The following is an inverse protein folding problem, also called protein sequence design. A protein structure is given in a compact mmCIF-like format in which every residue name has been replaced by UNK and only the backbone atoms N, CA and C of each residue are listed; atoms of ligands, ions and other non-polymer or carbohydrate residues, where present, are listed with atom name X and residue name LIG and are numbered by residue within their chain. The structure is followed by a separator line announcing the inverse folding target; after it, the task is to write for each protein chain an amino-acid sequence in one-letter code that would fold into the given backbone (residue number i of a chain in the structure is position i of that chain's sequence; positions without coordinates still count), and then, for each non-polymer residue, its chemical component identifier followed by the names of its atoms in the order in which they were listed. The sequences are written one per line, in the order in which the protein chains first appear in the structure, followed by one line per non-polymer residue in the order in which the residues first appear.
data_IF_845749322379
#
_entry.id   IF_845749322379
#
_cell.length_a   1.000
_cell.length_b   1.000
_cell.length_c   1.000
_cell.angle_alpha   90.00
_cell.angle_beta   90.00
_cell.angle_gamma   90.00
#
_symmetry.space_group_name_H-M   'P 1'
#
loop_
_entity.id
_entity.type
_entity.pdbx_description
1 polymer ?
#
# COMPACT_ATOMS: atom_id res chain seq x y z
N UNK A 1 41.54 -42.77 -1.08
CA UNK A 1 42.22 -43.83 -2.35
C UNK A 1 41.77 -43.31 -3.25
N UNK A 2 41.95 -42.53 -4.58
CA UNK A 2 42.04 -42.12 -5.75
C UNK A 2 40.82 -42.69 -6.87
N UNK A 3 40.44 -42.37 -7.68
CA UNK A 3 39.68 -42.95 -9.10
C UNK A 3 38.08 -43.01 -9.16
N UNK A 4 37.71 -42.33 -9.86
CA UNK A 4 37.98 -41.31 -11.27
C UNK A 4 36.39 -41.29 -12.27
N UNK A 5 36.28 -39.93 -13.10
CA UNK A 5 35.94 -40.00 -13.80
C UNK A 5 35.31 -40.11 -14.45
N UNK A 6 33.79 -39.93 -15.14
CA UNK A 6 33.51 -40.18 -16.83
C UNK A 6 32.58 -39.38 -16.75
N UNK A 7 32.38 -37.83 -17.20
CA UNK A 7 31.80 -37.38 -18.71
C UNK A 7 30.74 -37.99 -19.85
N UNK A 8 29.72 -37.92 -20.11
CA UNK A 8 29.01 -37.83 -21.33
C UNK A 8 28.45 -36.80 -21.85
N UNK A 9 28.76 -35.56 -22.21
CA UNK A 9 27.95 -34.99 -23.09
C UNK A 9 27.60 -35.77 -24.34
N UNK A 10 26.19 -35.33 -25.04
CA UNK A 10 26.09 -35.55 -25.84
C UNK A 10 24.57 -35.20 -26.83
N UNK A 11 24.94 -34.29 -28.04
CA UNK A 11 23.70 -33.50 -28.07
C UNK A 11 22.83 -34.15 -29.60
N UNK A 12 21.89 -33.39 -30.27
CA UNK A 12 21.59 -33.09 -31.83
C UNK A 12 20.54 -34.03 -31.86
N UNK A 13 19.29 -33.58 -32.38
CA UNK A 13 19.42 -33.76 -34.11
C UNK A 13 17.52 -32.79 -34.27
N UNK A 14 18.11 -32.01 -35.15
CA UNK A 14 17.16 -31.09 -35.95
C UNK A 14 16.79 -31.66 -36.89
N UNK A 15 16.00 -31.51 -37.78
CA UNK A 15 15.60 -31.85 -39.77
C UNK A 15 14.83 -32.86 -39.62
N UNK A 16 13.94 -33.31 -40.58
CA UNK A 16 13.13 -32.45 -41.71
C UNK A 16 12.06 -32.71 -42.00
N UNK A 17 11.31 -31.73 -42.78
CA UNK A 17 10.94 -31.39 -44.19
C UNK A 17 10.21 -32.16 -44.55
N UNK A 18 9.02 -32.05 -45.04
CA UNK A 18 8.24 -31.82 -46.41
C UNK A 18 6.97 -31.27 -46.62
N UNK A 19 7.00 -30.25 -47.74
CA UNK A 19 5.86 -29.74 -48.09
C UNK A 19 5.42 -30.47 -49.45
N UNK A 20 4.33 -29.97 -50.08
CA UNK A 20 4.08 -29.81 -51.54
C UNK A 20 2.59 -29.54 -51.64
N UNK A 21 1.42 -28.85 -51.94
CA UNK A 21 1.61 -28.10 -53.43
C UNK A 21 0.09 -28.28 -53.84
N UNK A 22 -0.96 -26.90 -53.68
CA UNK A 22 -1.59 -26.65 -53.95
C UNK A 22 -2.38 -27.90 -55.10
N UNK A 23 -4.08 -27.36 -55.48
CA UNK A 23 -4.86 -27.96 -56.88
C UNK A 23 -6.25 -27.31 -56.41
N UNK A 24 -6.97 -25.74 -56.92
CA UNK A 24 -7.75 -25.86 -57.56
C UNK A 24 -9.32 -26.46 -57.25
N UNK A 25 -10.16 -25.01 -57.10
CA UNK A 25 -11.35 -24.60 -57.51
C UNK A 25 -12.87 -24.85 -57.31
N UNK A 26 -13.67 -24.32 -56.79
CA UNK A 26 -15.11 -24.21 -57.54
C UNK A 26 -15.61 -22.74 -56.50
N UNK A 27 -16.46 -22.32 -57.40
CA UNK A 27 -17.45 -21.24 -57.46
C UNK A 27 -18.24 -21.05 -56.51
N UNK A 28 -18.98 -20.23 -56.23
CA UNK A 28 -20.27 -20.20 -55.50
C UNK A 28 -20.46 -18.39 -55.06
N UNK A 29 -20.74 -17.42 -56.04
CA UNK A 29 -21.68 -16.67 -56.37
C UNK A 29 -21.60 -15.84 -54.52
N UNK A 30 -21.03 -14.62 -54.46
CA UNK A 30 -21.65 -13.27 -53.98
C UNK A 30 -23.00 -13.27 -53.03
N UNK A 31 -22.80 -12.92 -51.65
CA UNK A 31 -23.44 -12.09 -51.20
C UNK A 31 -22.73 -10.96 -50.33
N UNK A 32 -22.69 -9.83 -50.79
CA UNK A 32 -22.14 -8.72 -49.93
C UNK A 32 -23.48 -8.30 -48.91
N UNK A 33 -22.48 -8.81 -47.56
CA UNK A 33 -22.83 -8.28 -46.37
C UNK A 33 -21.61 -8.05 -45.29
N UNK A 34 -21.15 -6.70 -46.12
CA UNK A 34 -19.91 -5.66 -44.92
C UNK A 34 -20.39 -5.64 -43.80
N UNK A 35 -20.29 -7.03 -42.92
CA UNK A 35 -20.38 -6.81 -41.09
C UNK A 35 -19.08 -6.10 -41.07
N UNK A 36 -19.37 -4.38 -41.14
CA UNK A 36 -18.49 -3.67 -40.54
C UNK A 36 -18.76 -3.86 -38.72
N UNK A 37 -17.73 -4.65 -38.42
CA UNK A 37 -17.44 -4.63 -37.09
C UNK A 37 -16.51 -3.27 -36.82
N UNK A 38 -17.77 -2.56 -36.00
CA UNK A 38 -17.12 -1.16 -35.29
C UNK A 38 -16.13 -1.50 -34.32
N UNK A 39 -14.70 -1.43 -34.73
CA UNK A 39 -13.75 -2.01 -33.77
C UNK A 39 -14.42 -0.76 -32.93
N UNK A 40 -15.25 -0.47 -32.00
CA UNK A 40 -14.87 -0.07 -30.39
C UNK A 40 -13.67 -0.40 -29.89
N UNK A 41 -12.93 1.17 -30.27
CA UNK A 41 -11.80 1.45 -29.43
C UNK A 41 -11.97 1.76 -28.26
N UNK A 42 -11.84 0.64 -27.49
CA UNK A 42 -12.30 0.98 -25.97
C UNK A 42 -11.16 1.56 -25.59
N UNK A 43 -11.33 3.30 -26.00
CA UNK A 43 -9.99 4.13 -25.22
C UNK A 43 -10.94 4.52 -24.07
N UNK A 44 -11.06 3.10 -23.17
CA UNK A 44 -11.13 3.61 -21.79
C UNK A 44 -9.48 4.26 -21.14
N UNK A 45 -9.47 5.39 -22.13
CA UNK A 45 -7.76 6.27 -21.14
C UNK A 45 -9.12 6.77 -20.23
N UNK A 46 -9.15 7.14 -19.17
CA UNK A 46 -9.34 7.88 -17.72
C UNK A 46 -9.43 7.23 -16.76
N UNK A 47 -8.47 6.32 -16.41
CA UNK A 47 -7.87 6.18 -15.01
C UNK A 47 -7.64 8.19 -14.47
N UNK A 48 -8.68 8.35 -14.46
CA UNK A 48 -8.91 9.36 -13.03
C UNK A 48 -8.51 9.18 -11.61
N UNK A 49 -7.33 9.03 -11.79
CA UNK A 49 -6.78 9.44 -10.11
C UNK A 49 -7.13 10.50 -9.31
N UNK A 50 -8.07 10.15 -8.07
CA UNK A 50 -8.89 11.05 -7.63
C UNK A 50 -7.57 12.06 -7.23
N UNK A 51 -7.34 13.10 -7.36
CA UNK A 51 -5.79 13.66 -6.69
C UNK A 51 -6.57 14.11 -5.40
N UNK A 52 -5.48 14.18 -4.30
CA UNK A 52 -5.35 14.74 -2.97
C UNK A 52 -6.21 13.87 -2.65
N UNK A 53 -6.82 12.52 -2.90
CA UNK A 53 -7.29 11.23 -2.24
C UNK A 53 -6.27 10.34 -1.27
N UNK A 54 -6.16 10.14 -0.30
CA UNK A 54 -5.29 9.35 0.81
C UNK A 54 -6.00 8.20 0.95
N UNK A 55 -5.96 6.91 0.25
CA UNK A 55 -6.79 5.83 0.41
C UNK A 55 -5.67 4.80 0.96
N UNK A 56 -6.02 3.33 1.46
CA UNK A 56 -5.27 2.00 1.52
C UNK A 56 -5.35 1.83 -0.13
N UNK A 57 -4.22 1.07 -0.78
CA UNK A 57 -4.01 0.84 -2.20
C UNK A 57 -4.17 -0.38 -1.95
N UNK A 58 -4.83 -0.90 -3.17
CA UNK A 58 -5.28 -2.08 -3.91
C UNK A 58 -3.53 -2.89 -3.89
N UNK A 59 -3.29 -3.82 -3.67
CA UNK A 59 -2.35 -4.98 -3.93
C UNK A 59 -2.44 -5.11 -5.56
N UNK A 60 -1.78 -4.53 -6.32
CA UNK A 60 -1.26 -4.80 -7.86
C UNK A 60 -0.64 -5.59 -7.59
N UNK A 61 0.63 -5.88 -8.80
CA UNK A 61 1.92 -6.43 -8.86
C UNK A 61 2.77 -5.82 -8.36
N UNK A 62 2.87 -4.27 -8.78
CA UNK A 62 3.53 -3.28 -8.18
C UNK A 62 3.74 -3.33 -7.01
N UNK A 63 2.63 -3.24 -5.94
CA UNK A 63 2.73 -3.37 -4.82
C UNK A 63 3.25 -4.21 -4.25
N UNK A 64 3.12 -5.69 -4.57
CA UNK A 64 3.46 -6.95 -3.97
C UNK A 64 4.72 -6.88 -3.90
N UNK A 65 5.67 -6.40 -5.16
CA UNK A 65 6.97 -6.28 -4.91
C UNK A 65 7.71 -5.75 -4.00
N UNK A 66 6.83 -4.56 -3.55
CA UNK A 66 7.37 -3.54 -2.51
C UNK A 66 7.09 -4.51 -1.06
N UNK A 67 5.93 -4.85 -0.96
CA UNK A 67 5.24 -5.47 0.63
C UNK A 67 6.28 -6.95 0.74
N UNK A 68 6.98 -7.61 -0.61
CA UNK A 68 7.72 -8.73 -0.18
C UNK A 68 9.00 -8.38 0.07
N UNK A 69 9.36 -7.00 -0.13
CA UNK A 69 10.62 -6.68 0.41
C UNK A 69 10.75 -5.84 1.74
N UNK A 70 9.76 -5.95 2.61
CA UNK A 70 9.62 -5.07 4.20
C UNK A 70 9.16 -6.38 4.74
N UNK A 71 8.73 -7.62 4.65
CA UNK A 71 7.93 -8.44 5.09
C UNK A 71 6.50 -8.05 5.46
N UNK A 72 5.54 -7.80 4.19
CA UNK A 72 5.02 -7.02 4.52
C UNK A 72 3.51 -7.11 4.62
N UNK A 73 3.36 -8.38 5.74
CA UNK A 73 1.77 -8.53 6.52
C UNK A 73 1.90 -7.58 7.17
N UNK A 74 3.04 -6.86 8.10
CA UNK A 74 3.02 -5.97 9.21
C UNK A 74 2.79 -4.85 8.85
N UNK A 75 2.76 -4.37 7.28
CA UNK A 75 2.26 -3.24 6.93
C UNK A 75 1.10 -2.89 6.31
N UNK A 76 0.22 -1.90 5.94
CA UNK A 76 -0.98 -0.90 5.55
C UNK A 76 -0.31 -0.32 4.36
N UNK A 77 -0.36 -0.90 3.15
CA UNK A 77 -0.45 0.06 1.80
C UNK A 77 -1.70 1.78 1.60
N UNK A 78 -0.67 2.77 1.42
CA UNK A 78 -1.70 3.47 1.04
C UNK A 78 -1.07 4.40 -0.27
N UNK A 79 -1.86 4.69 -0.60
CA UNK A 79 -1.77 5.99 -2.14
C UNK A 79 -2.08 7.10 -1.86
N UNK A 80 -1.24 8.32 -2.48
CA UNK A 80 -1.93 9.38 -2.37
C UNK A 80 -1.24 10.04 -3.71
N UNK A 81 -1.95 10.66 -4.64
CA UNK A 81 -1.60 11.49 -5.94
C UNK A 81 -2.03 12.87 -5.65
N UNK A 82 -0.98 13.77 -5.96
CA UNK A 82 -1.41 15.43 -5.42
C UNK A 82 -1.31 16.11 -7.06
N UNK A 83 -2.35 17.23 -6.51
CA UNK A 83 -2.44 18.31 -7.48
C UNK A 83 -1.72 19.44 -7.62
N UNK A 84 -0.48 19.56 -6.40
CA UNK A 84 0.10 20.47 -5.88
C UNK A 84 1.20 19.60 -5.80
N UNK A 85 2.49 20.26 -5.44
CA UNK A 85 3.70 19.64 -4.98
C UNK A 85 3.64 19.96 -3.46
N UNK A 86 3.46 18.87 -2.69
CA UNK A 86 3.93 19.19 -0.93
C UNK A 86 5.32 18.31 -1.07
N UNK A 87 6.15 19.08 -0.23
CA UNK A 87 7.45 19.10 -0.38
C UNK A 87 7.66 18.60 1.32
N UNK A 88 6.35 18.31 2.18
CA UNK A 88 7.05 17.70 3.38
C UNK A 88 5.30 16.92 4.14
N UNK A 89 5.75 16.19 4.83
CA UNK A 89 4.86 15.19 5.52
C UNK A 89 5.27 15.55 6.51
N UNK A 90 4.50 16.18 8.02
CA UNK A 90 4.52 15.73 9.45
C UNK A 90 3.69 14.78 9.87
N UNK A 91 4.50 13.69 10.84
CA UNK A 91 3.60 12.30 11.08
C UNK A 91 3.85 12.46 12.40
N UNK A 92 2.40 12.80 13.25
CA UNK A 92 2.80 12.41 14.70
C UNK A 92 2.09 11.10 15.13
N UNK A 93 2.62 10.11 16.22
CA UNK A 93 1.80 9.49 16.86
C UNK A 93 1.60 9.78 18.70
N UNK A 94 0.41 9.40 18.43
CA UNK A 94 -0.60 9.82 19.68
C UNK A 94 -1.27 8.89 20.83
N UNK A 95 -1.19 9.47 22.13
CA UNK A 95 -2.05 8.30 22.97
C UNK A 95 -3.39 8.90 23.42
N UNK A 96 -4.36 8.47 23.71
CA UNK A 96 -4.88 8.91 24.26
C UNK A 96 -5.41 9.20 26.08
N UNK A 97 -5.50 10.13 26.58
CA UNK A 97 -5.26 10.23 27.93
C UNK A 97 -6.17 11.11 28.64
N UNK A 98 -7.25 10.69 29.38
CA UNK A 98 -8.04 11.25 30.04
C UNK A 98 -9.22 12.13 29.02
N UNK A 99 -9.43 11.20 28.04
CA UNK A 99 -10.69 11.60 27.16
C UNK A 99 -9.55 12.69 25.98
N UNK A 100 -8.85 13.27 26.32
CA UNK A 100 -7.55 13.60 25.37
C UNK A 100 -6.41 13.34 24.49
N UNK A 101 -6.15 13.67 23.49
CA UNK A 101 -4.87 13.14 22.85
C UNK A 101 -3.85 13.50 22.56
N UNK A 102 -3.03 12.99 23.63
CA UNK A 102 -1.68 13.31 24.18
C UNK A 102 -0.86 13.18 22.96
N UNK A 103 0.02 13.88 22.32
CA UNK A 103 1.02 13.41 21.71
C UNK A 103 2.20 13.11 22.06
N UNK A 104 2.68 11.89 21.75
CA UNK A 104 4.14 11.06 22.47
C UNK A 104 5.09 11.82 21.51
N UNK A 105 4.81 11.47 20.27
CA UNK A 105 6.35 11.62 19.23
C UNK A 105 5.87 12.28 17.74
N UNK A 106 6.85 13.05 17.13
CA UNK A 106 6.54 13.74 16.04
C UNK A 106 7.94 13.36 15.52
N UNK A 107 7.60 13.18 13.83
CA UNK A 107 8.53 13.71 12.73
C UNK A 107 8.51 14.03 11.18
N UNK A 108 8.78 14.51 10.58
CA UNK A 108 9.18 14.79 9.60
C UNK A 108 10.14 14.32 8.03
N UNK A 109 9.22 13.48 7.14
CA UNK A 109 9.33 13.38 6.39
C UNK A 109 9.51 14.58 4.81
N UNK A 110 10.94 14.72 3.78
CA UNK A 110 10.84 15.46 3.25
C UNK A 110 10.51 14.67 1.97
N UNK A 111 9.25 15.52 1.36
CA UNK A 111 9.10 14.63 -0.18
C UNK A 111 9.38 15.11 -1.58
N UNK A 112 9.34 14.83 -2.25
CA UNK A 112 9.65 15.18 -3.87
C UNK A 112 8.74 14.44 -4.83
N UNK A 113 8.68 15.19 -5.57
CA UNK A 113 7.11 14.72 -6.73
C UNK A 113 5.79 15.17 -6.14
N UNK A 114 4.76 14.52 -6.67
CA UNK A 114 3.37 14.06 -7.20
C UNK A 114 2.66 12.86 -6.56
N UNK A 115 2.95 11.95 -6.78
CA UNK A 115 2.80 10.50 -6.23
C UNK A 115 3.43 9.57 -5.16
N UNK A 116 2.93 9.41 -3.84
CA UNK A 116 3.64 8.73 -3.41
C UNK A 116 2.20 7.28 -2.67
N UNK A 117 3.66 6.22 -2.59
CA UNK A 117 3.13 5.39 -1.92
C UNK A 117 3.59 5.08 -0.47
N UNK A 118 3.04 4.76 0.56
CA UNK A 118 3.57 4.96 1.93
C UNK A 118 3.09 3.66 2.47
N UNK A 119 3.71 2.62 3.13
CA UNK A 119 4.00 1.63 3.82
C UNK A 119 4.18 1.95 5.47
N UNK A 120 2.83 1.95 6.40
CA UNK A 120 2.71 2.08 7.68
C UNK A 120 2.06 0.86 8.24
N UNK A 121 2.95 0.68 9.36
CA UNK A 121 3.60 -0.48 9.95
C UNK A 121 2.01 -0.27 11.11
N UNK A 122 1.25 -1.50 11.03
CA UNK A 122 -0.11 -1.95 11.35
C UNK A 122 -0.05 -1.82 12.91
N UNK A 123 0.95 -1.88 13.61
CA UNK A 123 1.35 -2.12 15.02
C UNK A 123 2.01 -0.71 15.37
N UNK A 124 1.53 0.16 15.87
CA UNK A 124 1.67 1.05 16.78
C UNK A 124 3.05 1.55 17.63
N UNK A 125 2.87 0.41 18.74
CA UNK A 125 4.31 0.04 19.85
C UNK A 125 5.51 0.50 19.12
N UNK A 126 5.68 0.04 18.13
CA UNK A 126 7.07 0.00 17.27
C UNK A 126 6.70 0.86 15.79
N UNK A 127 5.77 1.99 15.45
CA UNK A 127 5.50 2.25 14.22
C UNK A 127 6.64 2.52 13.04
N UNK A 128 6.91 2.26 11.74
CA UNK A 128 7.80 2.76 11.29
C UNK A 128 6.70 3.17 9.79
N UNK A 129 7.18 4.37 9.09
CA UNK A 129 6.37 4.64 7.92
C UNK A 129 7.74 4.82 6.97
N UNK A 130 7.71 4.09 6.06
CA UNK A 130 8.07 3.67 5.09
C UNK A 130 7.33 4.55 3.65
N UNK A 131 8.05 5.11 2.39
CA UNK A 131 7.62 6.14 1.64
C UNK A 131 8.51 5.39 0.31
N UNK A 132 7.69 6.04 -1.08
CA UNK A 132 8.52 6.29 -2.29
C UNK A 132 7.59 7.34 -2.98
N UNK A 133 8.07 7.91 -4.11
CA UNK A 133 7.69 8.64 -5.20
C UNK A 133 7.49 7.54 -6.31
N UNK A 134 6.47 7.36 -6.72
CA UNK A 134 5.87 6.60 -7.49
C UNK A 134 5.94 6.73 -8.98
N UNK A 135 6.73 8.34 -9.37
CA UNK A 135 6.76 8.34 -10.60
C UNK A 135 8.31 8.71 -10.86
N UNK A 136 9.11 8.88 -9.93
CA UNK A 136 10.06 9.15 -10.42
C UNK A 136 10.75 7.96 -11.40
N UNK A 137 11.71 8.63 -12.06
CA UNK A 137 12.40 8.23 -13.69
C UNK A 137 13.16 6.85 -13.12
N UNK A 138 13.42 6.45 -12.09
CA UNK A 138 14.24 5.14 -11.73
C UNK A 138 13.03 4.10 -11.32
N UNK A 139 13.39 3.02 -12.31
CA UNK A 139 12.34 1.89 -12.42
C UNK A 139 12.39 0.73 -11.40
N UNK A 140 11.34 0.40 -10.81
CA UNK A 140 11.65 -0.40 -9.20
C UNK A 140 12.58 -0.04 -8.30
N UNK A 141 12.68 1.41 -8.22
CA UNK A 141 13.60 2.10 -7.06
C UNK A 141 13.34 1.70 -5.89
N UNK A 142 14.55 1.01 -5.21
CA UNK A 142 14.07 0.51 -3.26
C UNK A 142 13.46 1.97 -2.64
N UNK A 143 12.54 1.67 -1.81
CA UNK A 143 11.61 2.13 -0.53
C UNK A 143 12.70 3.08 -0.10
N UNK A 144 12.30 4.45 -0.22
CA UNK A 144 13.20 5.18 1.45
C UNK A 144 13.20 4.79 2.40
N UNK A 145 14.82 4.62 3.04
CA UNK A 145 14.96 4.18 3.79
C UNK A 145 14.06 5.14 5.27
N UNK A 146 13.37 4.30 5.27
CA UNK A 146 11.62 4.51 6.70
C UNK A 146 11.76 5.29 7.81
N UNK A 147 11.26 5.94 8.21
CA UNK A 147 11.72 6.26 9.20
C UNK A 147 10.79 5.73 10.59
N UNK A 148 11.24 5.43 11.90
CA UNK A 148 10.54 4.85 13.02
C UNK A 148 10.56 5.68 14.09
N UNK A 149 9.12 5.50 14.64
CA UNK A 149 9.10 6.31 16.05
C UNK A 149 9.93 5.16 17.16
N UNK A 150 10.25 5.62 18.64
CA UNK A 150 10.40 4.80 19.25
C UNK A 150 9.87 4.00 19.66
N UNK A 151 9.98 3.06 20.56
CA UNK A 151 9.11 1.92 20.89
C UNK A 151 8.56 2.57 21.87
N UNK A 152 7.04 2.16 21.92
CA UNK A 152 6.63 2.49 23.45
C UNK A 152 6.31 1.18 23.72
N UNK A 153 6.29 1.10 25.56
CA UNK A 153 5.65 0.09 25.88
C UNK A 153 4.44 0.77 26.77
N UNK A 154 3.29 -0.04 26.70
CA UNK A 154 2.42 0.06 27.74
C UNK A 154 2.39 -0.28 29.21
N UNK A 155 2.45 0.30 30.41
CA UNK A 155 2.56 0.02 31.54
C UNK A 155 2.07 -1.57 31.91
N UNK A 156 1.07 -2.03 31.21
CA UNK A 156 0.35 -3.23 31.25
C UNK A 156 1.24 -4.35 30.55
N UNK A 157 1.22 -5.63 30.40
CA UNK A 157 1.72 -6.55 29.53
C UNK A 157 0.38 -6.65 28.45
N UNK A 158 0.96 -7.30 27.55
CA UNK A 158 -0.25 -6.92 26.28
C UNK A 158 -1.09 -8.75 25.73
N UNK A 159 -2.55 -8.45 25.71
CA UNK A 159 -3.17 -9.57 25.54
C UNK A 159 -3.57 -9.48 24.34
N UNK A 160 -4.04 -8.32 23.54
CA UNK A 160 -4.51 -8.25 22.39
C UNK A 160 -4.51 -6.78 21.59
N UNK A 161 -4.37 -6.78 20.31
CA UNK A 161 -4.80 -5.50 20.10
C UNK A 161 -5.28 -5.75 18.24
N UNK A 162 -6.28 -4.40 18.33
CA UNK A 162 -7.10 -4.22 17.63
C UNK A 162 -6.82 -2.99 16.31
N UNK A 163 -7.02 -3.15 14.92
CA UNK A 163 -6.64 -1.99 14.58
C UNK A 163 -7.43 -1.43 13.66
N UNK A 164 -7.41 -0.50 13.54
CA UNK A 164 -8.40 0.46 12.05
C UNK A 164 -7.68 1.20 11.74
N UNK A 165 -8.03 1.15 10.06
CA UNK A 165 -6.96 2.39 8.91
C UNK A 165 -8.02 3.24 8.14
N UNK A 166 -7.65 3.40 7.72
CA UNK A 166 -8.52 4.79 7.48
C UNK A 166 -8.88 4.83 5.74
N UNK A 167 -8.65 3.12 5.85
CA UNK A 167 -9.05 2.29 4.07
C UNK A 167 -10.68 2.40 4.43
N UNK A 168 -11.35 2.63 5.12
CA UNK A 168 -13.13 2.66 5.05
C UNK A 168 -13.97 3.74 4.56
N UNK A 169 -12.83 4.85 4.51
CA UNK A 169 -13.27 5.92 4.26
C UNK A 169 -13.03 6.87 2.98
N UNK A 170 -11.11 6.67 2.55
CA UNK A 170 -10.62 7.45 2.02
C UNK A 170 -10.52 9.20 2.66
N UNK A 171 -9.47 9.60 2.48
CA UNK A 171 -9.24 10.97 3.08
C UNK A 171 -9.23 12.08 2.32
N UNK A 172 -9.58 12.69 2.20
CA UNK A 172 -9.48 14.30 1.30
C UNK A 172 -8.08 15.13 2.22
N UNK A 173 -7.13 15.20 1.27
CA UNK A 173 -5.39 15.74 1.92
C UNK A 173 -6.09 17.43 1.24
N UNK A 174 -5.92 17.89 2.48
CA UNK A 174 -5.55 19.48 2.57
C UNK A 174 -4.60 19.81 2.55
N UNK A 175 -3.82 20.80 2.65
CA UNK A 175 -2.99 21.12 3.35
C UNK A 175 -2.95 21.75 4.61
N UNK A 176 -1.83 21.53 5.75
CA UNK A 176 -1.91 21.71 6.64
C UNK A 176 -2.72 21.08 8.05
N UNK A 177 -3.90 20.56 7.13
CA UNK A 177 -5.32 19.91 8.03
C UNK A 177 -4.43 18.27 8.10
N UNK A 178 -4.48 18.18 9.63
CA UNK A 178 -4.09 16.60 10.01
C UNK A 178 -5.18 15.74 10.22
N UNK A 179 -4.89 14.31 9.83
CA UNK A 179 -5.75 13.26 9.58
C UNK A 179 -5.64 11.83 9.90
N UNK A 180 -6.32 11.36 10.92
CA UNK A 180 -5.90 9.62 10.86
C UNK A 180 -5.54 9.05 10.17
N UNK A 181 -4.63 8.20 10.14
CA UNK A 181 -4.11 7.30 9.17
C UNK A 181 -4.37 5.33 10.17
N UNK A 182 -3.70 5.59 11.34
CA UNK A 182 -4.00 3.85 11.80
C UNK A 182 -4.15 4.41 12.84
N UNK A 183 -5.50 3.79 13.81
CA UNK A 183 -6.04 3.89 15.21
C UNK A 183 -5.60 2.43 15.82
N UNK A 184 -5.42 2.06 16.58
CA UNK A 184 -5.10 0.88 17.73
C UNK A 184 -5.41 0.73 18.92
N UNK A 185 -6.13 -0.23 19.47
CA UNK A 185 -6.42 0.01 20.88
C UNK A 185 -5.69 -1.40 21.27
N UNK A 186 -4.91 -0.96 22.50
CA UNK A 186 -4.47 -2.63 22.99
C UNK A 186 -4.60 -2.53 24.53
N UNK A 187 -4.90 -4.05 24.61
CA UNK A 187 -5.48 -4.37 26.29
C UNK A 187 -4.97 -5.74 26.76
N UNK A 188 -5.02 -5.87 27.77
CA UNK A 188 -4.47 -7.05 28.98
C UNK A 188 -5.47 -7.90 29.11
N UNK A 189 -6.89 -7.62 28.61
CA UNK A 189 -8.34 -8.07 29.33
C UNK A 189 -8.45 -9.26 28.21
N UNK A 190 -9.13 -10.46 28.45
CA UNK A 190 -9.82 -11.60 27.50
C UNK A 190 -10.88 -11.42 26.81
N UNK A 191 -11.22 -9.85 27.27
CA UNK A 191 -12.67 -9.57 26.42
C UNK A 191 -12.14 -8.83 25.05
N UNK A 192 -12.31 -9.56 24.07
CA UNK A 192 -11.99 -9.19 22.49
C UNK A 192 -13.02 -8.16 22.01
N UNK A 193 -14.01 -7.52 22.41
CA UNK A 193 -15.37 -6.65 22.37
C UNK A 193 -14.57 -5.09 21.81
N UNK A 194 -13.57 -4.55 21.88
CA UNK A 194 -12.81 -3.52 21.90
C UNK A 194 -12.68 -3.11 19.93
N UNK A 195 -12.92 -2.00 19.79
CA UNK A 195 -12.98 -1.64 18.48
C UNK A 195 -12.39 -0.82 17.86
N UNK A 196 -11.32 -0.37 17.74
CA UNK A 196 -10.40 0.92 17.36
C UNK A 196 -11.29 1.57 16.20
N UNK A 197 -11.35 3.06 15.87
CA UNK A 197 -12.01 3.65 14.67
C UNK A 197 -10.92 5.20 14.49
N UNK A 198 -10.49 4.98 13.71
CA UNK A 198 -9.71 6.40 12.62
C UNK A 198 -10.70 8.31 13.46
N UNK A 199 -12.09 8.03 13.32
CA UNK A 199 -12.62 9.06 13.59
C UNK A 199 -12.78 9.20 14.70
N UNK A 200 -12.31 8.23 16.16
CA UNK A 200 -12.43 8.68 17.19
C UNK A 200 -11.39 10.01 17.29
N UNK A 201 -10.52 10.11 16.48
CA UNK A 201 -9.41 11.32 16.42
C UNK A 201 -10.36 12.55 16.49
N UNK A 202 -11.03 12.53 15.63
CA UNK A 202 -11.99 13.73 16.30
C UNK A 202 -13.31 14.32 17.46
N UNK A 203 -13.44 12.24 18.13
CA UNK A 203 -14.90 12.84 19.39
C UNK A 203 -13.68 11.94 20.44
N UNK A 204 -12.37 12.59 20.81
CA UNK A 204 -11.63 11.36 22.07
C UNK A 204 -12.58 11.61 23.13
N UNK A 205 -13.34 12.48 23.35
CA UNK A 205 -14.33 12.92 24.62
C UNK A 205 -15.48 11.90 24.80
N UNK A 206 -16.01 10.90 24.16
CA UNK A 206 -16.69 9.66 23.73
C UNK A 206 -16.15 8.40 24.28
N UNK A 207 -14.55 8.46 23.79
CA UNK A 207 -14.07 6.90 24.64
C UNK A 207 -14.02 7.09 25.52
N UNK A 208 -13.91 5.85 26.30
CA UNK A 208 -13.68 5.72 27.22
C UNK A 208 -12.86 3.72 27.93
N UNK A 209 -12.03 4.53 28.03
CA UNK A 209 -10.50 3.11 28.21
C UNK A 209 -10.75 2.86 29.43
N UNK A 210 -10.73 1.22 29.82
CA UNK A 210 -10.56 0.37 31.11
C UNK A 210 -9.01 0.63 31.18
N UNK A 211 -8.66 0.58 32.79
CA UNK A 211 -7.11 0.59 33.51
C UNK A 211 -6.08 0.21 32.96
N UNK A 212 -6.73 -1.05 31.66
CA UNK A 212 -5.29 -1.91 31.11
C UNK A 212 -5.66 -1.67 29.53
N UNK A 213 -6.18 -0.90 28.90
CA UNK A 213 -6.66 -0.57 27.46
C UNK A 213 -5.62 0.73 27.40
N UNK A 214 -4.61 1.46 25.79
CA UNK A 214 -4.29 2.30 25.66
C UNK A 214 -4.53 2.04 24.68
N UNK A 215 -4.97 3.28 24.04
CA UNK A 215 -5.71 4.03 22.67
C UNK A 215 -4.55 4.60 21.95
N UNK A 216 -3.92 4.00 20.84
CA UNK A 216 -3.00 5.02 19.99
C UNK A 216 -3.60 5.59 18.60
N UNK A 217 -3.19 6.56 18.19
CA UNK A 217 -3.83 7.54 16.79
C UNK A 217 -2.31 7.73 16.06
N UNK A 218 -1.82 7.39 14.96
CA UNK A 218 -0.97 7.54 14.13
C UNK A 218 -1.78 8.81 12.66
N UNK A 219 -1.32 9.98 12.75
CA UNK A 219 -1.83 11.18 11.96
C UNK A 219 -1.03 11.83 11.24
N UNK A 220 -1.40 11.79 9.99
CA UNK A 220 -0.36 12.56 8.69
C UNK A 220 -0.64 14.44 8.67
N UNK A 221 0.20 15.05 8.27
CA UNK A 221 -0.10 16.28 7.90
C UNK A 221 0.46 16.67 6.48
N UNK A 222 -0.07 17.42 5.83
CA UNK A 222 1.04 17.41 3.86
C UNK A 222 1.17 19.20 4.36
N UNK A 223 2.15 19.60 3.90
CA UNK A 223 3.01 20.53 3.63
C UNK A 223 3.34 20.77 2.24
N UNK A 224 3.18 22.36 1.55
CA UNK A 224 3.65 22.88 0.61
C UNK A 224 5.52 22.84 0.57
#
# INVERSE_FOLDING_TARGET
MKKSIKMLMAAIMCFSVFGCSNQSSTETVTNDTTLTSEQKSSDSTSDKTDKNVFSLSDTTDKEEYYLTAVNGSDYSPFEVSFDKNYSKLTCKLYQLDNKTWKRLQEFDLELSGDTFWFLVKNNLLEATILYKNVNAEQGYSLISGGRSFETIEPSFGIHGVTSHYASTDSVNVEEGVEFPVIANIYWKSSDDSLFANTEDFYYPEKLDLGKNEAYYMLTFTFFE
#
